data_IF_909824996371
#
_entry.id   IF_909824996371
#
_cell.length_a   1.000
_cell.length_b   1.000
_cell.length_c   1.000
_cell.angle_alpha   90.00
_cell.angle_beta   90.00
_cell.angle_gamma   90.00
#
_symmetry.space_group_name_H-M   'P 1'
#
loop_
_entity.id
_entity.type
_entity.pdbx_description
1 polymer ?
#
# COMPACT_ATOMS: atom_id res chain seq x y z
N UNK A 1 -58.67 -21.84 7.41
CA UNK A 1 -58.16 -21.60 8.32
C UNK A 1 -56.19 -21.98 8.47
N UNK A 2 -56.47 -23.27 8.64
CA UNK A 2 -55.66 -23.70 8.79
C UNK A 2 -54.09 -24.26 7.57
N UNK A 3 -55.21 -24.44 6.24
CA UNK A 3 -54.23 -24.15 5.10
C UNK A 3 -53.59 -22.93 4.38
N UNK A 4 -53.85 -21.65 5.32
CA UNK A 4 -53.72 -20.61 4.78
C UNK A 4 -52.68 -20.46 5.89
N UNK A 5 -52.52 -20.47 7.08
CA UNK A 5 -52.06 -20.60 8.13
C UNK A 5 -50.21 -21.47 8.01
N UNK A 6 -50.14 -22.48 7.09
CA UNK A 6 -50.05 -23.55 6.68
C UNK A 6 -48.27 -22.85 5.74
N UNK A 7 -48.99 -21.86 4.36
CA UNK A 7 -48.84 -21.50 3.28
C UNK A 7 -47.63 -20.27 3.79
N UNK A 8 -48.73 -19.61 5.00
CA UNK A 8 -47.85 -17.92 5.23
C UNK A 8 -46.09 -18.78 5.93
N UNK A 9 -46.25 -19.96 6.89
CA UNK A 9 -45.26 -20.33 7.30
C UNK A 9 -44.28 -21.04 6.61
N UNK A 10 -44.59 -21.67 5.36
CA UNK A 10 -43.69 -22.41 4.22
C UNK A 10 -43.04 -20.90 3.70
N UNK A 11 -43.44 -19.85 3.14
CA UNK A 11 -43.15 -18.65 2.57
C UNK A 11 -41.90 -18.03 3.27
N UNK A 12 -42.60 -18.00 4.94
CA UNK A 12 -41.46 -17.22 5.70
C UNK A 12 -40.01 -18.48 6.14
N UNK A 13 -40.10 -19.58 5.54
CA UNK A 13 -38.80 -20.36 5.98
C UNK A 13 -37.93 -20.00 4.58
N UNK A 14 -38.64 -19.78 3.34
CA UNK A 14 -37.63 -19.66 1.92
C UNK A 14 -36.87 -18.24 2.30
N UNK A 15 -37.86 -17.07 2.82
CA UNK A 15 -36.63 -16.09 3.24
C UNK A 15 -35.56 -15.90 3.82
N UNK A 16 -35.15 -17.31 4.45
CA UNK A 16 -33.53 -17.54 5.31
C UNK A 16 -32.57 -18.39 4.67
N UNK A 17 -33.03 -18.03 3.61
CA UNK A 17 -31.70 -18.98 2.99
C UNK A 17 -30.64 -18.35 2.23
N UNK A 18 -30.75 -17.09 2.11
CA UNK A 18 -29.71 -16.40 0.98
C UNK A 18 -28.56 -15.61 2.01
N UNK A 19 -28.09 -16.77 2.60
CA UNK A 19 -26.65 -16.44 3.36
C UNK A 19 -25.36 -17.16 2.66
N UNK A 20 -25.21 -17.89 1.28
CA UNK A 20 -24.69 -18.39 0.53
C UNK A 20 -23.88 -17.51 0.07
N UNK A 21 -22.35 -17.30 0.09
CA UNK A 21 -21.52 -16.52 -1.18
C UNK A 21 -21.71 -17.10 -2.22
N UNK A 22 -21.83 -16.51 -3.64
CA UNK A 22 -21.92 -17.10 -4.69
C UNK A 22 -20.75 -17.64 -5.19
N UNK A 23 -21.54 -18.67 -5.43
CA UNK A 23 -20.37 -19.69 -6.56
C UNK A 23 -19.18 -19.08 -7.16
N UNK A 24 -17.97 -18.98 -7.29
CA UNK A 24 -16.81 -18.23 -7.69
C UNK A 24 -16.76 -16.96 -7.31
N UNK A 25 -16.91 -16.41 -6.15
CA UNK A 25 -16.53 -15.35 -5.61
C UNK A 25 -15.57 -16.12 -4.81
N UNK A 26 -14.45 -14.69 -5.59
CA UNK A 26 -12.34 -15.51 -4.67
C UNK A 26 -13.10 -14.08 -3.51
N UNK A 27 -12.79 -15.30 -2.69
CA UNK A 27 -12.16 -14.55 -0.72
C UNK A 27 -10.82 -14.44 -0.71
N UNK A 28 -10.04 -13.48 -0.10
CA UNK A 28 -8.91 -13.59 0.12
C UNK A 28 -9.02 -14.13 1.79
N UNK A 29 -8.22 -14.98 1.73
CA UNK A 29 -7.48 -15.33 3.23
C UNK A 29 -6.61 -14.80 3.66
N UNK A 30 -6.23 -13.97 3.16
CA UNK A 30 -5.01 -12.67 3.93
C UNK A 30 -5.51 -12.44 5.63
N UNK A 31 -3.84 -12.62 5.86
CA UNK A 31 -3.98 -12.16 7.55
C UNK A 31 -3.44 -10.39 7.41
N UNK A 32 -4.55 -9.95 8.41
CA UNK A 32 -4.41 -8.52 8.92
C UNK A 32 -4.18 -7.69 10.02
N UNK A 33 -3.61 -8.95 10.69
CA UNK A 33 -3.35 -8.99 11.98
C UNK A 33 -2.24 -8.05 12.50
N UNK A 34 -1.39 -7.78 11.23
CA UNK A 34 -0.19 -6.73 11.84
C UNK A 34 -0.17 -5.56 11.01
N UNK A 35 -0.41 -4.67 11.40
CA UNK A 35 -0.46 -2.96 10.37
C UNK A 35 1.76 -3.01 10.64
N UNK A 36 1.59 -2.87 9.67
CA UNK A 36 3.26 -2.47 8.97
C UNK A 36 3.72 -0.71 9.00
N UNK A 37 3.02 -0.16 8.43
CA UNK A 37 3.19 1.39 8.46
C UNK A 37 1.77 2.06 8.48
N UNK A 38 1.91 3.14 8.59
CA UNK A 38 0.83 3.84 8.50
C UNK A 38 1.11 5.19 7.59
N UNK A 39 -0.12 5.94 6.68
CA UNK A 39 0.13 7.10 6.24
C UNK A 39 -1.36 8.08 5.94
N UNK A 40 -1.34 9.15 6.44
CA UNK A 40 -2.40 9.54 6.31
C UNK A 40 -2.60 10.90 5.03
N UNK A 41 -3.89 10.85 4.73
CA UNK A 41 -3.51 12.03 3.53
C UNK A 41 -5.41 12.67 4.36
N UNK A 42 -5.62 13.99 4.04
CA UNK A 42 -6.49 14.77 4.21
C UNK A 42 -7.91 14.14 4.58
N UNK A 43 -8.08 13.26 3.66
CA UNK A 43 -9.46 12.38 3.09
C UNK A 43 -9.38 11.26 3.84
N UNK A 44 -7.99 10.40 3.76
CA UNK A 44 -7.98 9.21 3.63
C UNK A 44 -6.46 8.65 4.93
N UNK A 45 -7.08 7.36 5.41
CA UNK A 45 -6.16 7.11 6.45
C UNK A 45 -5.59 5.42 5.51
N UNK A 46 -4.23 5.17 5.45
CA UNK A 46 -3.45 4.09 4.60
C UNK A 46 -2.98 3.57 5.63
N UNK A 47 -3.09 2.13 6.40
CA UNK A 47 -2.63 1.21 6.87
C UNK A 47 -1.99 0.21 5.95
N UNK A 48 -0.33 -0.52 5.88
CA UNK A 48 -0.27 -1.46 5.15
C UNK A 48 -0.18 -2.66 6.14
N UNK A 49 -0.60 -3.69 5.92
CA UNK A 49 -1.04 -5.50 6.17
C UNK A 49 0.24 -6.10 6.21
N UNK A 50 1.28 -5.71 5.63
CA UNK A 50 2.30 -6.55 4.92
C UNK A 50 2.00 -7.00 3.26
N UNK A 51 0.79 -7.84 3.05
CA UNK A 51 0.23 -8.47 1.35
C UNK A 51 -0.97 -7.60 1.27
N UNK A 52 -1.20 -5.93 1.64
CA UNK A 52 -2.43 -5.79 1.57
C UNK A 52 -2.36 -4.27 1.76
N UNK A 53 -3.14 -3.51 1.18
CA UNK A 53 -3.13 -1.72 1.90
C UNK A 53 -4.42 -1.81 2.28
N UNK A 54 -4.68 -1.16 3.98
CA UNK A 54 -6.03 -0.74 4.20
C UNK A 54 -6.34 0.50 3.47
N UNK A 55 -7.24 1.35 3.08
CA UNK A 55 -7.49 2.59 2.44
C UNK A 55 -8.97 2.98 3.27
N UNK A 56 -8.86 3.65 4.04
CA UNK A 56 -9.91 4.54 5.07
C UNK A 56 -10.60 5.61 4.53
N UNK A 57 -11.60 5.63 4.33
CA UNK A 57 -11.98 7.30 4.08
C UNK A 57 -12.67 7.70 4.73
N UNK A 58 -12.09 8.81 5.39
CA UNK A 58 -12.84 9.62 6.35
C UNK A 58 -14.26 10.71 6.17
N UNK A 59 -14.33 10.48 4.98
CA UNK A 59 -15.27 11.55 4.96
C UNK A 59 -17.04 10.67 4.40
N UNK A 60 -16.31 9.29 3.93
CA UNK A 60 -17.45 8.33 3.69
C UNK A 60 -17.48 7.32 4.61
N UNK A 61 -17.14 7.23 5.48
CA UNK A 61 -16.83 5.99 6.75
C UNK A 61 -16.49 4.56 6.21
N UNK A 62 -15.78 4.10 4.98
CA UNK A 62 -15.93 3.47 4.14
C UNK A 62 -14.42 2.80 4.45
N UNK A 63 -14.26 1.64 4.31
CA UNK A 63 -13.15 0.48 4.55
C UNK A 63 -12.86 0.15 2.76
N UNK A 64 -11.97 0.57 2.44
CA UNK A 64 -11.51 -0.29 0.92
C UNK A 64 -10.11 -1.13 1.10
N UNK A 65 -9.93 -2.23 0.26
CA UNK A 65 -8.94 -2.77 0.32
C UNK A 65 -8.17 -3.32 -0.88
N UNK A 66 -7.01 -2.53 -1.06
CA UNK A 66 -5.81 -2.87 -2.11
C UNK A 66 -5.07 -4.11 -1.70
N UNK A 67 -5.14 -5.06 -2.88
CA UNK A 67 -4.33 -6.26 -3.04
C UNK A 67 -3.49 -6.23 -4.32
N UNK A 68 -3.09 -7.29 -4.60
CA UNK A 68 -2.34 -7.38 -5.93
C UNK A 68 -3.49 -7.94 -7.19
N UNK A 69 -4.89 -8.67 -6.48
CA UNK A 69 -5.72 -9.12 -7.09
C UNK A 69 -6.32 -7.19 -8.14
N UNK A 70 -6.32 -6.17 -7.33
CA UNK A 70 -7.32 -5.59 -7.09
C UNK A 70 -6.36 -4.18 -7.59
N UNK A 71 -5.45 -4.19 -7.91
CA UNK A 71 -4.83 -2.96 -8.03
C UNK A 71 -3.14 -2.87 -7.77
N UNK A 72 -2.70 -3.44 -6.78
CA UNK A 72 -1.39 -3.12 -6.31
C UNK A 72 -0.69 -4.40 -7.13
N UNK A 73 1.12 -3.81 -7.84
CA UNK A 73 1.54 -4.14 -8.44
C UNK A 73 2.52 -5.75 -7.97
N UNK A 74 2.70 -5.69 -6.64
CA UNK A 74 3.22 -6.71 -6.15
C UNK A 74 2.74 -7.26 -4.37
N UNK A 75 3.37 -7.90 -4.01
CA UNK A 75 3.02 -8.58 -2.50
C UNK A 75 3.97 -7.59 -1.38
N UNK A 76 4.25 -8.08 -0.50
CA UNK A 76 5.11 -8.05 0.57
C UNK A 76 5.34 -6.38 0.75
N UNK A 77 4.31 -5.96 1.46
CA UNK A 77 4.48 -4.06 1.45
C UNK A 77 5.58 -3.94 3.17
N UNK A 78 6.93 -3.30 2.47
CA UNK A 78 7.84 -2.77 3.34
C UNK A 78 7.56 -1.44 4.50
N UNK A 79 7.06 -0.02 3.66
CA UNK A 79 6.84 0.71 3.90
C UNK A 79 5.84 1.42 3.31
N UNK A 80 5.17 2.34 3.54
CA UNK A 80 4.44 3.65 2.87
C UNK A 80 4.81 4.91 3.42
N UNK A 81 4.16 6.31 2.09
CA UNK A 81 4.41 7.18 2.96
C UNK A 81 3.49 8.32 1.73
N UNK A 82 2.42 9.61 2.65
CA UNK A 82 1.92 10.30 1.69
C UNK A 82 2.56 11.34 1.71
N UNK A 83 2.54 12.31 0.03
CA UNK A 83 3.22 13.71 -0.17
C UNK A 83 2.06 14.34 -0.36
N UNK A 84 1.86 15.55 0.61
CA UNK A 84 0.33 16.38 0.60
C UNK A 84 1.04 17.06 -0.55
N UNK A 85 2.16 17.26 -1.25
CA UNK A 85 2.14 18.86 -2.36
C UNK A 85 1.90 17.89 -3.36
N UNK A 86 2.32 16.79 -3.78
CA UNK A 86 1.84 16.06 -4.78
C UNK A 86 0.52 14.73 -4.82
N UNK A 87 -0.02 14.81 -3.81
CA UNK A 87 -1.03 14.11 -3.31
C UNK A 87 -0.99 12.91 -3.63
N UNK A 88 0.00 11.90 -3.48
CA UNK A 88 0.73 10.57 -3.69
C UNK A 88 0.70 9.72 -2.76
N UNK A 89 0.40 9.16 -2.33
CA UNK A 89 0.38 8.04 -1.65
C UNK A 89 1.73 6.80 -2.44
N UNK A 90 2.91 7.16 -1.70
CA UNK A 90 4.08 6.07 -1.49
C UNK A 90 4.37 4.63 -1.50
N UNK A 91 4.30 3.73 -2.27
CA UNK A 91 4.66 2.60 -1.71
C UNK A 91 5.67 2.04 -1.47
N UNK A 92 6.44 1.21 -0.92
CA UNK A 92 7.69 0.41 -1.17
C UNK A 92 7.22 -0.90 -0.84
N UNK A 93 7.94 -1.60 -1.66
CA UNK A 93 7.96 -3.37 -1.46
C UNK A 93 9.08 -4.08 -0.84
N UNK A 94 8.76 -4.92 -0.28
CA UNK A 94 10.41 -5.65 0.16
C UNK A 94 11.22 -6.34 -1.00
N UNK A 95 10.46 -6.21 -2.37
CA UNK A 95 11.07 -6.49 -3.76
C UNK A 95 11.81 -4.71 -3.79
N UNK A 96 11.97 -4.32 -3.59
CA UNK A 96 12.54 -3.06 -4.09
C UNK A 96 12.00 -1.93 -5.10
N UNK A 97 10.56 -2.87 -5.41
CA UNK A 97 9.73 -1.90 -6.78
C UNK A 97 8.39 -1.46 -5.86
N UNK A 98 8.46 -0.08 -6.28
CA UNK A 98 7.59 1.39 -5.66
C UNK A 98 6.13 1.51 -6.86
N UNK A 99 5.21 1.15 -6.03
CA UNK A 99 3.76 1.90 -6.83
C UNK A 99 3.52 3.33 -5.89
N UNK A 100 3.17 4.27 -7.24
CA UNK A 100 2.45 5.05 -6.90
C UNK A 100 1.70 5.67 -7.03
N UNK A 101 0.50 6.20 -5.81
CA UNK A 101 -0.67 5.95 -5.83
C UNK A 101 -1.68 7.51 -6.06
N UNK A 102 -2.00 8.10 -7.12
CA UNK A 102 -2.67 9.43 -7.54
C UNK A 102 -3.17 9.81 -8.15
N UNK A 103 -4.59 10.11 -7.53
CA UNK A 103 -6.08 10.70 -8.53
C UNK A 103 -6.94 8.72 -8.79
N UNK A 104 -6.66 8.05 -8.19
CA UNK A 104 -7.22 6.02 -8.26
C UNK A 104 -6.40 5.42 -9.25
N UNK A 105 -5.27 6.22 -10.31
CA UNK A 105 -4.50 5.37 -11.01
C UNK A 105 -3.07 5.14 -9.70
N UNK A 106 -2.80 3.90 -10.12
CA UNK A 106 -1.43 3.19 -10.00
C UNK A 106 -0.48 2.98 -10.98
N UNK A 107 0.65 3.37 -10.45
CA UNK A 107 1.88 3.61 -11.29
C UNK A 107 3.32 2.67 -10.43
N UNK A 108 3.85 2.23 -11.28
CA UNK A 108 5.11 1.30 -10.88
C UNK A 108 6.12 1.61 -11.12
N UNK A 109 6.91 1.93 -10.56
CA UNK A 109 8.65 1.91 -10.79
C UNK A 109 9.60 0.85 -9.46
N UNK A 110 9.52 -0.16 -11.16
CA UNK A 110 10.54 -0.53 -11.04
C UNK A 110 12.21 -0.60 -11.31
N UNK A 111 12.52 0.35 -10.99
CA UNK A 111 13.88 0.93 -11.23
C UNK A 111 15.24 0.28 -10.32
N UNK A 112 14.52 0.42 -9.09
CA UNK A 112 15.96 0.08 -8.31
C UNK A 112 15.39 -1.71 -8.07
N UNK A 113 14.07 -1.98 -8.11
CA UNK A 113 14.16 -3.78 -8.40
C UNK A 113 15.07 -4.31 -9.68
N UNK A 114 14.79 -3.61 -10.71
CA UNK A 114 15.76 -4.02 -12.13
C UNK A 114 17.38 -3.34 -11.80
N UNK A 115 17.73 -2.26 -11.07
CA UNK A 115 19.20 -2.30 -11.03
C UNK A 115 20.19 -3.36 -10.27
N UNK A 116 21.12 -3.37 -10.78
CA UNK A 116 22.23 -4.79 -10.22
C UNK A 116 22.43 -3.66 -8.83
N UNK A 117 22.62 -3.76 -7.57
CA UNK A 117 23.15 -3.45 -6.19
C UNK A 117 24.41 -4.30 -5.97
N UNK A 118 25.09 -4.87 -5.43
CA UNK A 118 25.92 -5.70 -4.70
C UNK A 118 24.99 -5.67 -3.19
N UNK A 119 25.42 -6.75 -2.85
CA UNK A 119 24.49 -6.62 -1.32
C UNK A 119 23.15 -6.92 -1.13
N UNK A 120 22.56 -6.57 0.11
CA UNK A 120 20.88 -6.48 0.58
C UNK A 120 20.62 -5.20 -0.64
N UNK A 121 19.20 -5.63 -0.90
CA UNK A 121 18.38 -4.03 -1.35
C UNK A 121 17.00 -4.49 -0.15
N UNK A 122 17.22 -3.15 0.42
CA UNK A 122 16.03 -2.82 1.01
C UNK A 122 15.64 -1.40 1.37
N UNK A 123 14.30 -0.91 1.02
CA UNK A 123 13.93 0.24 1.24
C UNK A 123 13.37 0.40 3.22
N UNK A 124 13.90 1.01 3.95
CA UNK A 124 13.94 0.94 5.14
C UNK A 124 12.72 1.82 5.11
N UNK A 125 12.72 3.14 5.37
CA UNK A 125 11.75 4.08 5.32
C UNK A 125 11.15 5.23 4.40
N UNK A 126 10.38 6.06 4.18
CA UNK A 126 10.10 7.08 2.87
C UNK A 126 10.19 8.15 4.15
N UNK A 127 10.36 9.67 3.43
CA UNK A 127 9.84 10.75 3.58
C UNK A 127 9.50 11.55 2.70
N UNK A 128 8.70 12.21 2.85
CA UNK A 128 8.61 13.04 1.40
C UNK A 128 8.45 14.62 1.83
N UNK A 129 8.88 15.38 0.91
CA UNK A 129 9.23 17.16 1.15
C UNK A 129 8.82 17.42 -0.45
N UNK A 130 7.99 18.39 -0.49
CA UNK A 130 7.85 18.80 -1.93
C UNK A 130 6.89 17.89 -2.69
N UNK A 131 7.05 17.57 -3.89
CA UNK A 131 7.31 16.85 -5.07
C UNK A 131 8.30 15.60 -4.87
N UNK A 132 8.97 15.69 -3.84
CA UNK A 132 10.12 14.42 -4.11
C UNK A 132 9.70 13.60 -2.71
N UNK A 133 9.29 11.96 -3.14
CA UNK A 133 10.05 11.16 -2.18
C UNK A 133 11.71 11.26 -1.69
N UNK A 134 11.80 10.83 -0.58
CA UNK A 134 13.65 10.32 -0.09
C UNK A 134 12.97 8.75 0.35
N UNK A 135 13.88 8.08 -0.05
CA UNK A 135 14.23 6.52 0.27
C UNK A 135 15.42 6.12 0.56
N UNK A 136 15.35 5.58 2.30
CA UNK A 136 16.16 5.30 2.95
C UNK A 136 16.72 3.88 2.43
N UNK A 137 17.64 3.53 1.75
CA UNK A 137 17.58 2.48 1.69
C UNK A 137 19.07 1.57 2.48
N UNK A 138 18.97 0.51 2.21
CA UNK A 138 20.60 -0.44 2.76
C UNK A 138 21.74 0.04 1.63
N UNK A 139 21.44 0.66 0.73
CA UNK A 139 22.66 1.15 -0.25
C UNK A 139 23.04 2.67 -0.32
N UNK A 140 21.88 3.30 0.59
CA UNK A 140 22.18 4.80 0.41
C UNK A 140 20.70 5.43 0.64
N UNK A 141 20.67 6.80 0.36
CA UNK A 141 19.26 7.11 -0.09
C UNK A 141 18.61 7.50 -1.92
N UNK A 142 17.61 7.11 -2.31
CA UNK A 142 17.41 7.32 -3.16
C UNK A 142 16.40 8.10 -3.75
N UNK A 143 16.40 9.33 -4.48
CA UNK A 143 15.13 10.71 -4.37
C UNK A 143 14.82 9.99 -5.45
N UNK A 144 12.79 9.76 -5.68
CA UNK A 144 11.92 9.84 -6.59
C UNK A 144 11.14 11.48 -7.02
N UNK A 145 11.49 11.80 -8.08
CA UNK A 145 10.34 12.77 -8.65
C UNK A 145 9.27 12.03 -8.63
N UNK A 146 7.77 12.26 -7.92
CA UNK A 146 6.46 11.85 -7.68
C UNK A 146 5.59 12.37 -8.79
N UNK A 147 5.98 13.26 -9.55
CA UNK A 147 5.18 14.42 -10.60
C UNK A 147 5.86 13.28 -11.93
N UNK A 148 6.96 13.41 -12.08
CA UNK A 148 7.49 13.12 -13.04
C UNK A 148 7.67 11.09 -13.06
N UNK A 149 7.46 10.71 -12.08
CA UNK A 149 7.55 9.14 -11.70
C UNK A 149 8.89 8.89 -11.83
N UNK A 150 9.43 9.16 -11.72
CA UNK A 150 11.32 8.56 -11.65
C UNK A 150 12.03 8.94 -10.80
N UNK A 151 13.13 7.74 -10.94
CA UNK A 151 14.07 8.10 -10.35
C UNK A 151 15.05 9.78 -10.17
N UNK A 152 14.69 10.58 -9.50
CA UNK A 152 15.76 11.93 -10.02
C UNK A 152 17.32 11.84 -9.51
N UNK A 153 17.45 11.08 -8.33
CA UNK A 153 18.63 10.96 -7.91
C UNK A 153 19.46 9.83 -6.67
N UNK A 154 20.04 9.41 -6.54
CA UNK A 154 20.83 8.27 -5.71
C UNK A 154 21.84 9.01 -5.05
N UNK A 155 22.31 9.32 -4.14
CA UNK A 155 23.11 9.75 -2.28
C UNK A 155 23.20 8.17 -2.39
N UNK A 156 24.87 8.59 -2.16
CA UNK A 156 25.58 7.28 -1.68
C UNK A 156 26.51 7.85 -0.79
N UNK A 157 25.74 7.18 0.91
CA UNK A 157 26.97 7.77 1.73
C UNK A 157 28.57 7.88 1.32
N UNK A 158 29.26 8.41 1.42
CA UNK A 158 30.94 8.81 0.99
C UNK A 158 31.50 7.46 1.80
N UNK A 159 32.97 7.49 1.69
CA UNK A 159 34.01 6.03 1.86
C UNK A 159 33.77 6.11 3.62
N UNK A 160 33.44 6.93 4.28
CA UNK A 160 33.30 6.95 5.77
C UNK A 160 32.15 5.89 6.51
N UNK A 161 31.24 5.75 5.47
CA UNK A 161 30.36 4.48 6.14
C UNK A 161 30.49 3.30 5.62
N UNK A 162 31.24 2.31 6.04
CA UNK A 162 31.34 0.71 5.35
C UNK A 162 30.32 0.07 5.03
N UNK A 163 28.94 0.76 5.15
CA UNK A 163 27.89 0.03 4.73
C UNK A 163 26.77 0.59 4.16
N UNK A 164 26.41 1.82 3.82
CA UNK A 164 25.79 2.89 3.27
C UNK A 164 24.28 2.62 3.87
N UNK A 165 24.26 1.69 4.64
CA UNK A 165 22.77 1.89 5.16
C UNK A 165 22.36 2.84 5.85
N UNK A 166 21.44 3.34 5.29
CA UNK A 166 20.23 4.46 5.85
C UNK A 166 18.58 4.04 6.34
N UNK A 167 18.49 4.46 7.56
CA UNK A 167 17.90 3.83 8.25
C UNK A 167 16.29 4.53 8.24
N UNK A 168 16.39 5.80 8.47
CA UNK A 168 15.60 6.85 8.22
C UNK A 168 15.94 8.56 7.92
N UNK A 169 15.43 9.26 7.53
CA UNK A 169 15.99 10.73 6.98
C UNK A 169 14.95 10.98 7.86
N UNK A 170 15.28 12.60 8.29
CA UNK A 170 14.67 13.68 8.72
C UNK A 170 15.08 14.81 8.15
N UNK A 171 14.48 15.74 7.79
CA UNK A 171 14.74 17.46 7.51
C UNK A 171 14.92 18.18 8.43
N UNK A 172 15.92 19.22 8.09
CA UNK A 172 15.93 20.28 9.07
C UNK A 172 15.11 21.20 8.78
N UNK A 173 14.88 22.02 9.67
CA UNK A 173 13.76 23.53 9.85
C UNK A 173 14.72 24.40 8.35
#
# INVERSE_FOLDING_TARGET
MRKTLMLTYLILISAGLFSQTPVGTWSDHLVYTRTGSLALSPEEVFASTGSSLLVYDRKYDELRKLTRINGLTETDISTIAWSEESRTLVIAYLSTGLDLIRDNAIYHIPDIKNKYIPGKKTINRIRTRGKYAYLACSFGIVVVDLIKREIFDTWKPGDIFRTGEVRDISFGD
#
